data_IF_908503191513
#
_entry.id   IF_908503191513
#
_cell.length_a   1.000
_cell.length_b   1.000
_cell.length_c   1.000
_cell.angle_alpha   90.00
_cell.angle_beta   90.00
_cell.angle_gamma   90.00
#
_symmetry.space_group_name_H-M   'P 1'
#
loop_
_entity.id
_entity.type
_entity.pdbx_description
1 polymer ?
#
# COMPACT_ATOMS: atom_id res chain seq x y z
N UNK A 1 7.25 20.56 10.45
CA UNK A 1 7.10 20.87 8.69
C UNK A 1 7.51 19.23 8.68
N UNK A 2 9.06 19.12 8.44
CA UNK A 2 9.42 18.02 8.19
C UNK A 2 8.98 16.81 8.22
N UNK A 3 8.38 16.37 9.08
CA UNK A 3 7.83 14.74 8.88
C UNK A 3 6.69 14.74 8.05
N UNK A 4 5.55 15.44 7.83
CA UNK A 4 4.77 15.43 6.92
C UNK A 4 5.26 15.49 5.20
N UNK A 5 6.17 15.76 5.37
CA UNK A 5 6.80 16.11 3.71
C UNK A 5 7.65 15.00 3.25
N UNK A 6 8.11 13.96 4.49
CA UNK A 6 8.82 12.88 4.27
C UNK A 6 7.39 11.42 3.77
N UNK A 7 5.96 11.84 3.96
CA UNK A 7 5.47 10.87 3.90
C UNK A 7 5.43 10.62 2.06
N UNK A 8 5.11 11.81 1.60
CA UNK A 8 4.70 11.93 0.50
C UNK A 8 5.76 12.69 -0.25
N UNK A 9 6.44 12.16 -1.22
CA UNK A 9 7.69 13.08 -1.94
C UNK A 9 7.38 12.70 -3.27
N UNK A 10 6.81 11.60 -3.74
CA UNK A 10 6.36 11.09 -5.23
C UNK A 10 4.53 10.96 -5.35
N UNK A 11 3.88 11.61 -6.42
CA UNK A 11 2.52 11.31 -6.56
C UNK A 11 2.71 10.65 -7.98
N UNK A 12 2.33 9.77 -8.61
CA UNK A 12 2.03 9.42 -10.36
C UNK A 12 0.80 9.35 -10.28
N UNK A 13 0.02 9.82 -11.60
CA UNK A 13 -1.14 9.21 -11.81
C UNK A 13 -0.60 8.40 -13.20
N UNK A 14 -1.26 7.12 -13.40
CA UNK A 14 -0.65 6.08 -14.44
C UNK A 14 -2.13 5.59 -15.05
N UNK A 15 -1.86 5.80 -16.46
CA UNK A 15 -3.12 4.87 -17.13
C UNK A 15 -3.80 3.44 -16.66
N UNK A 16 -4.65 3.13 -16.44
CA UNK A 16 -5.17 1.69 -16.61
C UNK A 16 -4.67 0.65 -16.81
N UNK A 17 -3.70 -0.61 -16.52
CA UNK A 17 -3.66 -1.78 -17.30
C UNK A 17 -2.63 -2.22 -17.01
N UNK A 18 -2.15 -3.37 -16.90
CA UNK A 18 -0.91 -4.41 -16.09
C UNK A 18 0.64 -3.67 -16.53
N UNK A 19 0.88 -3.88 -17.58
CA UNK A 19 1.99 -2.94 -18.13
C UNK A 19 2.09 -1.72 -17.85
N UNK A 20 1.05 -0.61 -18.00
CA UNK A 20 1.21 0.70 -17.07
C UNK A 20 1.66 0.64 -15.96
N UNK A 21 0.66 0.13 -15.04
CA UNK A 21 1.06 0.36 -13.59
C UNK A 21 2.69 -0.33 -13.03
N UNK A 22 2.61 -1.45 -13.75
CA UNK A 22 3.88 -2.47 -13.56
C UNK A 22 5.08 -1.51 -13.40
N UNK A 23 5.24 -1.01 -15.02
CA UNK A 23 6.31 -0.29 -15.25
C UNK A 23 6.28 1.30 -14.02
N UNK A 24 5.39 1.64 -13.77
CA UNK A 24 5.86 2.79 -12.60
C UNK A 24 6.14 2.21 -11.74
N UNK A 25 5.66 1.27 -11.40
CA UNK A 25 6.08 0.50 -9.94
C UNK A 25 7.49 0.39 -9.74
N UNK A 26 7.39 -0.37 -10.83
CA UNK A 26 9.05 -0.18 -10.79
C UNK A 26 9.83 0.71 -11.09
N UNK A 27 9.66 1.58 -11.61
CA UNK A 27 10.38 3.04 -11.89
C UNK A 27 10.76 3.49 -10.29
N UNK A 28 9.37 3.83 -9.63
CA UNK A 28 9.54 4.22 -8.04
C UNK A 28 10.21 3.28 -7.61
N UNK A 29 10.39 2.07 -7.45
CA UNK A 29 10.80 1.15 -6.63
C UNK A 29 12.63 1.41 -6.98
N UNK A 30 12.98 1.38 -8.06
CA UNK A 30 14.28 1.41 -8.78
C UNK A 30 15.00 2.29 -8.71
N UNK A 31 14.26 3.39 -9.73
CA UNK A 31 15.13 4.65 -9.93
C UNK A 31 14.73 5.66 -8.81
N UNK A 32 13.68 5.77 -8.04
CA UNK A 32 13.45 7.06 -7.48
C UNK A 32 13.58 6.36 -5.67
N UNK A 33 13.66 5.04 -5.36
CA UNK A 33 14.46 4.30 -4.43
C UNK A 33 12.94 4.46 -3.41
N UNK A 34 11.94 4.71 -3.70
CA UNK A 34 10.85 4.91 -2.61
C UNK A 34 11.11 3.34 -1.99
N UNK A 35 10.49 3.89 -0.39
CA UNK A 35 10.54 2.62 0.21
C UNK A 35 9.03 2.35 0.52
N UNK A 36 8.16 3.30 0.42
CA UNK A 36 6.78 3.10 0.09
C UNK A 36 5.93 3.39 -0.82
N UNK A 37 5.47 2.95 -1.46
CA UNK A 37 4.61 3.12 -2.37
C UNK A 37 2.57 2.78 -2.03
N UNK A 38 2.16 3.44 -1.67
CA UNK A 38 0.76 3.75 -1.61
C UNK A 38 0.23 3.46 -3.15
N UNK A 39 -0.45 2.89 -3.94
CA UNK A 39 -1.54 2.75 -5.06
C UNK A 39 -2.89 2.76 -4.45
N UNK A 40 -3.71 3.46 -5.52
CA UNK A 40 -5.04 3.97 -5.22
C UNK A 40 -5.97 3.54 -6.47
N UNK A 41 -7.08 3.02 -6.23
CA UNK A 41 -7.94 2.37 -7.54
C UNK A 41 -7.56 1.18 -8.01
N UNK A 42 -8.49 1.37 -9.07
CA UNK A 42 -8.12 -0.38 -9.65
C UNK A 42 -8.22 -1.36 -9.29
N UNK A 43 -9.00 -1.84 -7.80
CA UNK A 43 -8.77 -2.96 -7.49
C UNK A 43 -9.99 -4.03 -7.20
N UNK A 44 -11.20 -2.89 -7.88
CA UNK A 44 -12.26 -4.32 -7.96
C UNK A 44 -12.47 -5.28 -9.11
N UNK A 45 -13.22 -6.00 -9.20
CA UNK A 45 -13.18 -6.80 -10.30
C UNK A 45 -13.88 -6.68 -12.07
N UNK A 46 -13.55 -5.54 -12.09
CA UNK A 46 -14.29 -4.51 -13.25
C UNK A 46 -13.06 -4.97 -14.11
N UNK A 47 -12.91 -5.33 -15.91
CA UNK A 47 -11.94 -5.60 -16.27
C UNK A 47 -10.46 -4.74 -16.63
N UNK A 48 -11.03 -3.85 -16.57
CA UNK A 48 -10.01 -2.42 -16.29
C UNK A 48 -9.11 -2.19 -15.10
N UNK A 49 -10.17 -2.94 -13.57
CA UNK A 49 -9.51 -3.35 -12.22
C UNK A 49 -7.75 -3.93 -12.67
N UNK A 50 -6.92 -3.30 -12.85
CA UNK A 50 -5.77 -4.43 -13.25
C UNK A 50 -4.62 -3.88 -11.97
N UNK A 51 -5.19 -3.14 -11.06
CA UNK A 51 -3.68 -2.88 -9.82
C UNK A 51 -3.03 -3.74 -9.15
N UNK A 52 -4.04 -5.48 -8.90
CA UNK A 52 -3.41 -6.27 -7.83
C UNK A 52 -2.57 -6.98 -8.90
N UNK A 53 -3.36 -7.53 -10.37
CA UNK A 53 -2.68 -7.99 -11.38
C UNK A 53 -1.09 -7.20 -11.74
N UNK A 54 -1.23 -6.22 -11.55
CA UNK A 54 0.07 -5.77 -12.16
C UNK A 54 1.34 -5.43 -11.07
N UNK A 55 0.33 -5.46 -9.49
CA UNK A 55 1.54 -5.56 -7.96
C UNK A 55 2.35 -6.81 -8.21
N UNK A 56 1.65 -7.79 -8.33
CA UNK A 56 1.85 -9.09 -8.12
C UNK A 56 3.23 -9.38 -9.42
N UNK A 57 2.66 -8.98 -10.67
CA UNK A 57 4.11 -8.95 -11.43
C UNK A 57 5.32 -8.57 -11.09
N UNK A 58 5.58 -7.56 -10.05
CA UNK A 58 6.54 -6.71 -9.75
C UNK A 58 7.02 -7.17 -7.87
N UNK A 59 5.90 -7.73 -7.48
CA UNK A 59 6.38 -7.75 -5.87
C UNK A 59 7.39 -9.22 -5.65
N UNK A 60 7.99 -9.40 -4.92
CA UNK A 60 8.86 -10.54 -4.95
C UNK A 60 8.65 -11.55 -3.57
N UNK A 61 7.84 -10.80 -2.63
CA UNK A 61 7.05 -11.28 -1.57
C UNK A 61 5.37 -10.58 -1.04
N UNK A 62 4.34 -11.67 -1.43
CA UNK A 62 2.96 -10.89 -1.11
C UNK A 62 2.65 -11.20 0.79
N UNK A 63 2.19 -10.18 0.75
CA UNK A 63 2.21 -9.65 2.41
C UNK A 63 0.47 -10.14 2.40
N UNK A 64 -0.41 -10.80 2.34
CA UNK A 64 -1.80 -11.37 2.29
C UNK A 64 -2.69 -10.61 3.26
N UNK A 65 -2.36 -10.45 4.01
CA UNK A 65 -2.52 -10.05 5.58
C UNK A 65 -2.84 -8.71 5.47
N UNK A 66 -2.12 -7.99 4.48
CA UNK A 66 -2.54 -6.64 4.41
C UNK A 66 -4.34 -6.59 3.61
N UNK A 67 -4.63 -7.24 2.77
CA UNK A 67 -5.90 -7.56 1.79
C UNK A 67 -7.08 -7.84 3.00
N UNK A 68 -6.37 -8.78 3.77
CA UNK A 68 -7.34 -9.82 4.82
C UNK A 68 -7.69 -8.75 5.72
N UNK A 69 -7.32 -7.86 5.97
CA UNK A 69 -7.14 -6.78 7.05
C UNK A 69 -7.92 -5.91 7.09
N UNK A 70 -8.04 -5.02 5.59
CA UNK A 70 -8.63 -4.02 4.89
C UNK A 70 -10.08 -4.18 4.63
N UNK A 71 -10.34 -5.69 4.25
CA UNK A 71 -11.14 -6.18 3.50
C UNK A 71 -12.36 -6.53 4.52
N UNK A 72 -11.77 -7.14 5.85
CA UNK A 72 -12.25 -6.99 7.07
C UNK A 72 -12.80 -6.07 7.53
N UNK A 73 -12.08 -4.71 7.76
CA UNK A 73 -12.49 -3.31 8.52
C UNK A 73 -13.55 -3.13 7.45
N UNK A 74 -13.55 -2.93 6.41
CA UNK A 74 -14.28 -2.66 5.52
C UNK A 74 -15.44 -3.29 4.97
N UNK A 75 -15.89 -4.43 5.52
CA UNK A 75 -16.88 -5.00 5.55
C UNK A 75 -18.32 -4.76 6.47
N UNK A 76 -17.08 -4.00 7.58
CA UNK A 76 -18.20 -3.31 8.46
C UNK A 76 -19.13 -2.58 8.50
N UNK A 77 -18.02 -1.84 7.52
CA UNK A 77 -19.14 -0.54 6.40
C UNK A 77 -19.75 -0.91 5.70
N UNK A 78 -19.71 -1.80 4.30
CA UNK A 78 -20.19 -2.14 3.40
C UNK A 78 -20.38 -3.49 2.70
N UNK A 79 -21.44 -4.38 2.23
CA UNK A 79 -20.80 -5.60 1.71
C UNK A 79 -20.32 -5.95 0.78
N UNK A 80 -20.22 -4.85 0.04
CA UNK A 80 -19.36 -5.04 -1.06
C UNK A 80 -17.84 -4.72 -1.00
N UNK A 81 -16.85 -4.62 -0.14
CA UNK A 81 -15.68 -4.77 0.20
C UNK A 81 -15.51 -5.88 -0.20
N UNK A 82 -16.08 -7.27 -0.09
CA UNK A 82 -15.65 -8.71 -0.37
C UNK A 82 -15.25 -8.34 -2.00
N UNK A 83 -15.72 -7.42 -2.57
CA UNK A 83 -15.35 -7.27 -4.07
C UNK A 83 -14.08 -7.08 -4.48
N UNK A 84 -13.87 -6.25 -3.24
CA UNK A 84 -12.27 -5.61 -3.57
C UNK A 84 -11.08 -6.60 -3.13
N UNK A 85 -10.11 -6.41 -4.35
CA UNK A 85 -8.99 -7.55 -4.52
C UNK A 85 -7.56 -6.88 -4.14
N UNK A 86 -7.65 -6.02 -3.11
CA UNK A 86 -6.38 -5.16 -3.12
C UNK A 86 -5.41 -6.24 -2.38
N UNK A 87 -3.84 -6.05 -2.42
CA UNK A 87 -3.03 -6.71 -1.56
C UNK A 87 -2.20 -5.64 -1.54
N UNK A 88 -0.43 -6.36 -0.96
CA UNK A 88 0.75 -5.84 -0.76
C UNK A 88 1.69 -6.70 -0.74
N UNK A 89 2.76 -6.55 -1.39
CA UNK A 89 3.84 -7.09 -1.17
C UNK A 89 4.95 -6.03 -1.08
N UNK A 90 6.37 -6.82 -1.29
CA UNK A 90 8.10 -6.04 -1.15
C UNK A 90 8.63 -5.89 -2.52
N UNK A 91 9.27 -5.22 -2.69
CA UNK A 91 10.24 -5.69 -4.06
C UNK A 91 11.36 -5.02 -3.11
N UNK A 92 12.49 -5.40 -3.29
CA UNK A 92 13.81 -5.02 -2.56
C UNK A 92 13.59 -4.17 -0.87
N UNK A 93 14.00 -3.28 -0.50
CA UNK A 93 13.37 -2.90 0.59
C UNK A 93 12.30 -1.53 0.14
N UNK A 94 11.36 -1.90 -0.76
CA UNK A 94 10.36 -1.20 -1.08
C UNK A 94 8.92 -1.66 -0.52
N UNK A 95 8.05 -1.64 0.32
CA UNK A 95 6.55 -2.04 0.59
C UNK A 95 5.81 -1.06 -0.61
N UNK A 96 5.08 -2.45 -1.06
CA UNK A 96 3.74 -1.93 -2.34
C UNK A 96 2.74 -2.15 -1.41
N UNK A 97 1.73 -1.36 -1.43
CA UNK A 97 0.55 -1.20 -0.33
C UNK A 97 -0.82 -0.88 -1.89
N UNK A 98 -1.76 -2.14 -1.78
CA UNK A 98 -3.14 -1.35 -2.80
C UNK A 98 -4.34 -0.81 -1.99
N UNK A 99 -4.38 0.27 -2.54
CA UNK A 99 -5.68 0.78 -1.62
C UNK A 99 -6.95 1.03 -2.54
N UNK A 100 -8.24 1.32 -1.88
CA UNK A 100 -9.22 1.21 -2.80
C UNK A 100 -9.59 2.66 -3.11
N UNK A 101 -9.89 3.09 -4.44
CA UNK A 101 -10.36 4.14 -4.81
C UNK A 101 -10.78 5.68 -3.91
N UNK A 102 -11.91 4.72 -3.51
CA UNK A 102 -12.90 5.81 -2.69
C UNK A 102 -12.47 6.15 -1.45
N UNK A 103 -12.26 7.80 -1.42
CA UNK A 103 -11.75 8.94 -0.23
C UNK A 103 -11.96 7.54 1.34
N UNK A 104 -12.89 7.72 1.48
CA UNK A 104 -13.57 7.05 2.61
C UNK A 104 -13.01 5.91 3.16
N UNK A 105 -12.75 5.43 1.88
CA UNK A 105 -12.67 3.39 2.02
C UNK A 105 -11.20 3.76 2.70
N UNK A 106 -9.70 4.50 1.98
CA UNK A 106 -8.64 4.97 1.74
C UNK A 106 -8.34 4.94 3.45
N UNK A 107 -9.17 6.42 3.94
CA UNK A 107 -9.02 5.95 5.25
C UNK A 107 -9.29 5.33 6.09
N UNK A 108 -9.89 4.21 5.87
CA UNK A 108 -10.45 2.81 6.57
C UNK A 108 -9.21 1.78 6.61
N UNK A 109 -8.87 1.65 5.15
CA UNK A 109 -7.96 0.64 5.23
C UNK A 109 -6.83 1.28 5.88
N UNK A 110 -6.24 2.47 5.07
CA UNK A 110 -4.90 3.26 5.79
C UNK A 110 -4.72 2.95 7.37
N UNK A 111 -5.42 3.47 7.86
CA UNK A 111 -5.72 3.46 9.55
C UNK A 111 -5.73 1.77 9.58
N UNK A 112 -6.39 1.28 9.25
CA UNK A 112 -5.71 -0.47 9.83
C UNK A 112 -5.12 -0.96 9.52
N UNK A 113 -3.55 -0.59 8.73
CA UNK A 113 -3.00 -1.32 8.24
C UNK A 113 -1.66 -0.73 8.47
N UNK A 114 -1.48 0.56 8.65
CA UNK A 114 -0.35 1.82 9.07
C UNK A 114 0.28 1.35 10.12
N UNK A 115 -0.41 0.78 11.31
CA UNK A 115 0.49 0.23 12.76
C UNK A 115 1.27 -0.49 12.70
N UNK A 116 1.47 -1.65 11.26
CA UNK A 116 2.07 -2.60 11.01
C UNK A 116 3.60 -1.82 10.05
N UNK A 117 3.22 -0.82 9.06
CA UNK A 117 3.89 -0.63 8.12
C UNK A 117 5.42 -0.11 8.70
N UNK A 118 5.43 0.46 9.81
CA UNK A 118 6.91 1.10 9.98
C UNK A 118 7.97 -0.20 10.56
N UNK A 119 7.20 -1.34 11.47
CA UNK A 119 7.77 -2.29 11.39
C UNK A 119 8.43 -3.00 9.91
N UNK A 120 7.50 -3.29 9.25
CA UNK A 120 7.91 -3.94 7.82
C UNK A 120 8.62 -3.26 7.37
N UNK A 121 8.89 -1.86 7.55
CA UNK A 121 10.04 -1.27 6.53
C UNK A 121 11.07 -1.48 7.47
N UNK A 122 11.32 -1.46 8.58
CA UNK A 122 12.25 -2.24 9.47
C UNK A 122 13.01 -3.51 9.09
N UNK A 123 11.90 -4.26 8.79
CA UNK A 123 12.83 -6.10 8.18
C UNK A 123 13.02 -5.91 6.94
N UNK A 124 12.49 -5.15 6.10
CA UNK A 124 12.92 -5.16 4.57
C UNK A 124 14.43 -4.33 4.43
N UNK A 125 14.52 -3.74 5.26
CA UNK A 125 16.01 -2.76 5.51
C UNK A 125 15.71 -1.45 4.67
N UNK A 126 14.05 -1.28 4.43
CA UNK A 126 14.17 0.39 4.05
C UNK A 126 14.30 1.15 4.75
N UNK A 127 14.67 2.61 5.07
CA UNK A 127 14.96 3.24 5.83
C UNK A 127 13.84 3.57 6.97
N UNK A 128 13.67 3.94 8.28
CA UNK A 128 13.33 4.20 9.40
C UNK A 128 12.45 5.49 9.43
N UNK A 129 10.84 5.27 9.67
CA UNK A 129 9.77 6.18 9.57
C UNK A 129 9.59 6.02 11.27
N UNK A 130 9.21 7.11 11.55
CA UNK A 130 8.67 7.26 12.85
C UNK A 130 7.53 7.96 12.72
N UNK A 131 6.14 7.44 13.49
CA UNK A 131 4.95 8.52 13.55
C UNK A 131 4.26 9.11 14.53
N UNK A 132 3.86 9.32 14.36
CA UNK A 132 3.19 10.38 15.30
C UNK A 132 1.83 9.71 16.28
N UNK A 133 2.35 9.58 17.69
CA UNK A 133 1.68 8.82 18.09
C UNK A 133 -0.02 9.21 18.50
N UNK A 134 -0.26 10.26 18.39
CA UNK A 134 -1.66 11.14 18.25
C UNK A 134 -2.12 10.29 17.07
N UNK A 135 -1.84 9.86 16.11
CA UNK A 135 -2.55 10.15 14.93
C UNK A 135 -2.46 8.59 14.51
N UNK A 136 -1.18 7.79 15.09
CA UNK A 136 -1.07 6.46 14.17
C UNK A 136 -0.67 5.37 15.31
N UNK A 137 -0.67 4.81 15.91
CA UNK A 137 -0.33 3.50 16.92
C UNK A 137 0.71 2.45 16.26
N UNK A 138 1.90 2.78 15.69
CA UNK A 138 2.59 2.19 15.30
C UNK A 138 3.06 1.43 16.09
N UNK A 139 3.18 -0.43 15.82
CA UNK A 139 3.41 -1.33 16.98
C UNK A 139 5.00 -1.74 16.32
N UNK A 140 6.15 -1.96 17.23
CA UNK A 140 7.39 -2.19 17.05
C UNK A 140 7.87 -3.80 18.15
N UNK A 141 7.51 -4.98 17.63
CA UNK A 141 8.10 -6.03 18.92
C UNK A 141 9.32 -5.57 19.80
N UNK A 142 9.31 -5.49 20.91
CA UNK A 142 10.60 -5.55 21.47
C UNK A 142 11.51 -6.56 21.31
N UNK A 143 12.94 -6.19 21.19
CA UNK A 143 13.77 -6.72 20.69
C UNK A 143 14.12 -8.21 21.65
#
# INVERSE_FOLDING_TARGET
MGSEMCIRDRVRIVPDGTDSVAQALIEMVEREDCDLILTTGGTGPAPRDLTPEATRMVITRELEGFGELMRRVSLEQVPTAILSRQTAGTRGKCLIVNLPGRPSAIDICLNAVFPAIPYCLDLIGARRIEVNPDVCAAFRPAA
#
